data_IF_665530451912
#
_entry.id   IF_665530451912
#
_cell.length_a   1.000
_cell.length_b   1.000
_cell.length_c   1.000
_cell.angle_alpha   90.00
_cell.angle_beta   90.00
_cell.angle_gamma   90.00
#
_symmetry.space_group_name_H-M   'P 1'
#
loop_
_entity.id
_entity.type
_entity.pdbx_description
1 polymer ?
#
# COMPACT_ATOMS: atom_id res chain seq x y z
N UNK A 1 -7.22 -25.91 -32.67
CA UNK A 1 -8.35 -26.29 -31.92
C UNK A 1 -9.59 -25.93 -32.25
N UNK A 2 -10.97 -26.35 -32.12
CA UNK A 2 -12.11 -25.80 -32.50
C UNK A 2 -12.58 -25.10 -31.61
N UNK A 3 -13.04 -23.70 -31.49
CA UNK A 3 -13.57 -23.39 -30.19
C UNK A 3 -14.78 -24.05 -30.12
N UNK A 4 -14.87 -24.38 -29.28
CA UNK A 4 -16.48 -24.72 -28.57
C UNK A 4 -17.46 -23.56 -28.84
N UNK A 5 -19.01 -23.80 -28.82
CA UNK A 5 -19.97 -23.49 -29.04
C UNK A 5 -20.57 -23.52 -27.65
N UNK A 6 -20.94 -22.68 -27.18
CA UNK A 6 -21.56 -22.34 -25.54
C UNK A 6 -22.83 -21.77 -25.41
N UNK A 7 -23.21 -21.07 -26.47
CA UNK A 7 -24.42 -20.38 -26.91
C UNK A 7 -24.99 -19.98 -28.02
N UNK A 8 -26.15 -19.61 -28.32
CA UNK A 8 -26.61 -19.34 -29.79
C UNK A 8 -27.52 -19.02 -29.35
N UNK A 9 -27.90 -17.55 -29.99
CA UNK A 9 -29.11 -16.16 -30.11
C UNK A 9 -29.02 -16.07 -31.77
N UNK A 10 -29.95 -16.12 -32.43
CA UNK A 10 -29.88 -16.00 -33.75
C UNK A 10 -28.68 -16.36 -34.77
N UNK A 11 -27.63 -15.68 -34.63
CA UNK A 11 -26.66 -15.49 -35.87
C UNK A 11 -25.60 -15.13 -34.78
N UNK A 12 -25.86 -15.12 -33.75
CA UNK A 12 -24.86 -14.60 -33.09
C UNK A 12 -24.82 -15.93 -32.13
N UNK A 13 -23.38 -16.14 -32.27
CA UNK A 13 -22.69 -17.35 -31.45
C UNK A 13 -21.80 -16.84 -30.05
N UNK A 14 -21.98 -17.72 -28.82
CA UNK A 14 -21.13 -17.58 -27.47
C UNK A 14 -20.12 -18.45 -27.70
N UNK A 15 -18.86 -18.64 -27.39
CA UNK A 15 -17.67 -19.25 -27.60
C UNK A 15 -16.95 -19.61 -26.11
N UNK A 16 -16.42 -20.32 -26.36
CA UNK A 16 -15.64 -21.07 -25.30
C UNK A 16 -14.17 -19.75 -24.67
N UNK A 17 -13.86 -19.60 -25.96
CA UNK A 17 -12.55 -18.55 -26.31
C UNK A 17 -13.47 -16.71 -25.82
N UNK A 18 -14.20 -16.82 -25.72
CA UNK A 18 -15.38 -15.43 -25.05
C UNK A 18 -15.40 -15.36 -23.35
N UNK A 19 -15.98 -16.51 -23.18
CA UNK A 19 -15.75 -16.96 -21.78
C UNK A 19 -14.55 -16.51 -21.17
N UNK A 20 -13.26 -16.80 -22.29
CA UNK A 20 -12.05 -17.34 -21.04
C UNK A 20 -11.46 -16.08 -21.22
N UNK A 21 -12.00 -14.78 -22.40
CA UNK A 21 -11.37 -13.71 -22.56
C UNK A 21 -12.03 -12.64 -21.74
N UNK A 22 -13.18 -12.77 -21.61
CA UNK A 22 -14.20 -12.20 -19.94
C UNK A 22 -13.40 -12.19 -18.74
N UNK A 23 -12.71 -13.68 -18.44
CA UNK A 23 -12.50 -13.94 -17.28
C UNK A 23 -11.29 -13.23 -17.09
N UNK A 24 -10.26 -12.86 -18.01
CA UNK A 24 -8.94 -12.34 -18.08
C UNK A 24 -9.49 -11.06 -17.91
N UNK A 25 -10.12 -10.41 -18.40
CA UNK A 25 -10.96 -9.01 -18.14
C UNK A 25 -11.07 -8.50 -16.25
N UNK A 26 -11.61 -9.67 -15.71
CA UNK A 26 -12.30 -9.83 -14.10
C UNK A 26 -10.99 -9.15 -13.96
N UNK A 27 -10.92 -8.52 -12.47
CA UNK A 27 -10.15 -8.30 -11.28
C UNK A 27 -9.82 -9.87 -10.60
N UNK A 28 -8.49 -10.46 -10.52
CA UNK A 28 -8.22 -11.45 -10.04
C UNK A 28 -9.33 -12.35 -8.79
N UNK A 29 -9.52 -12.06 -7.91
CA UNK A 29 -10.31 -12.60 -6.77
C UNK A 29 -12.30 -13.00 -7.87
N UNK A 30 -12.56 -12.15 -8.69
CA UNK A 30 -14.01 -12.46 -9.61
C UNK A 30 -13.39 -13.15 -10.59
N UNK A 31 -12.15 -13.23 -10.90
CA UNK A 31 -11.71 -14.74 -11.87
C UNK A 31 -11.90 -15.42 -11.62
N UNK A 32 -11.34 -15.60 -10.60
CA UNK A 32 -10.99 -16.93 -9.68
C UNK A 32 -12.92 -17.48 -9.11
N UNK A 33 -13.30 -17.32 -8.64
CA UNK A 33 -14.65 -17.26 -8.92
C UNK A 33 -15.66 -17.86 -9.69
N UNK A 34 -15.42 -17.03 -11.06
CA UNK A 34 -16.16 -18.02 -12.68
C UNK A 34 -15.11 -18.87 -12.74
N UNK A 35 -14.02 -18.94 -12.65
CA UNK A 35 -13.45 -20.46 -13.14
C UNK A 35 -12.97 -21.60 -12.46
N UNK A 36 -14.49 -21.79 -12.58
CA UNK A 36 -15.54 -23.35 -11.42
C UNK A 36 -16.61 -23.42 -12.56
N UNK A 37 -16.44 -24.69 -12.81
CA UNK A 37 -17.48 -25.35 -13.79
C UNK A 37 -19.16 -24.80 -13.57
N UNK A 38 -19.33 -24.35 -12.42
CA UNK A 38 -20.36 -23.76 -12.04
C UNK A 38 -20.64 -21.96 -12.26
N UNK A 39 -19.08 -21.68 -11.92
CA UNK A 39 -19.11 -20.10 -12.58
C UNK A 39 -18.95 -19.78 -13.45
N UNK A 40 -18.16 -20.56 -14.48
CA UNK A 40 -18.60 -20.72 -15.88
C UNK A 40 -19.20 -20.53 -17.00
N UNK A 41 -20.65 -21.54 -16.08
CA UNK A 41 -21.63 -21.25 -16.43
C UNK A 41 -23.06 -20.43 -16.06
N UNK A 42 -22.52 -19.48 -15.03
CA UNK A 42 -23.37 -18.20 -14.45
C UNK A 42 -22.47 -17.23 -15.57
N UNK A 43 -20.94 -17.04 -15.81
CA UNK A 43 -20.66 -16.02 -16.76
C UNK A 43 -21.57 -16.46 -18.18
N UNK A 44 -21.48 -17.28 -18.40
CA UNK A 44 -22.12 -17.86 -19.83
C UNK A 44 -23.69 -17.00 -19.73
N UNK A 45 -24.16 -17.54 -19.00
CA UNK A 45 -25.92 -17.63 -18.23
C UNK A 45 -25.72 -15.71 -18.95
N UNK A 46 -24.49 -14.88 -18.07
CA UNK A 46 -24.93 -13.02 -18.29
C UNK A 46 -24.45 -13.18 -19.33
N UNK A 47 -23.47 -13.56 -20.20
CA UNK A 47 -23.09 -13.24 -21.76
C UNK A 47 -24.33 -13.57 -22.38
N UNK A 48 -25.05 -14.31 -22.26
CA UNK A 48 -26.06 -14.66 -22.91
C UNK A 48 -27.31 -13.57 -22.71
N UNK A 49 -27.20 -13.11 -21.14
CA UNK A 49 -28.54 -12.35 -21.12
C UNK A 49 -28.49 -10.63 -21.45
N UNK A 50 -26.84 -10.54 -21.71
CA UNK A 50 -26.44 -9.85 -22.07
C UNK A 50 -26.24 -9.10 -24.06
N UNK A 51 -26.15 -10.39 -24.59
CA UNK A 51 -27.00 -10.18 -25.72
C UNK A 51 -27.90 -10.25 -26.12
N UNK A 52 -29.10 -10.75 -25.63
CA UNK A 52 -30.38 -10.73 -25.52
C UNK A 52 -31.16 -9.26 -25.60
N UNK A 53 -30.19 -8.56 -24.34
CA UNK A 53 -30.60 -7.34 -24.05
C UNK A 53 -30.03 -6.24 -24.74
N UNK A 54 -28.77 -6.64 -25.74
CA UNK A 54 -28.13 -5.64 -26.72
C UNK A 54 -29.13 -6.07 -28.22
N UNK A 55 -29.59 -6.56 -28.15
CA UNK A 55 -30.41 -7.61 -29.50
C UNK A 55 -31.84 -6.68 -29.67
N UNK A 56 -32.33 -6.54 -28.16
CA UNK A 56 -33.74 -6.16 -28.10
C UNK A 56 -33.45 -4.80 -28.30
N UNK A 57 -32.30 -4.18 -27.46
CA UNK A 57 -32.01 -2.56 -27.66
C UNK A 57 -31.96 -1.87 -28.78
N UNK A 58 -31.18 -3.07 -29.84
CA UNK A 58 -31.13 -2.62 -31.18
C UNK A 58 -32.32 -2.82 -32.11
N UNK A 59 -33.40 -3.74 -32.09
CA UNK A 59 -34.84 -4.07 -32.29
C UNK A 59 -35.81 -3.22 -32.29
N UNK A 60 -35.43 -2.12 -31.30
CA UNK A 60 -36.40 -1.20 -30.56
C UNK A 60 -35.80 -0.14 -30.67
N UNK A 61 -34.82 0.34 -31.64
CA UNK A 61 -33.70 1.73 -32.28
C UNK A 61 -33.60 2.18 -31.06
N UNK A 62 -33.07 1.78 -29.74
CA UNK A 62 -32.61 2.71 -28.58
C UNK A 62 -31.80 3.41 -28.96
N UNK A 63 -30.88 2.89 -30.22
CA UNK A 63 -29.21 3.97 -30.47
C UNK A 63 -30.07 4.78 -30.98
N UNK A 64 -31.15 5.06 -31.77
CA UNK A 64 -31.61 6.35 -32.23
C UNK A 64 -32.25 7.26 -30.94
N UNK A 65 -32.17 6.84 -30.30
CA UNK A 65 -32.63 7.91 -29.24
C UNK A 65 -31.22 8.98 -28.65
N UNK A 66 -32.42 10.06 -28.63
CA UNK A 66 -31.25 11.28 -28.20
C UNK A 66 -30.58 11.29 -27.04
N UNK A 67 -31.15 10.66 -25.72
CA UNK A 67 -30.76 10.28 -24.92
C UNK A 67 -29.36 9.50 -25.03
N UNK A 68 -29.44 8.42 -25.91
CA UNK A 68 -28.59 7.60 -26.11
C UNK A 68 -27.56 7.77 -26.86
N UNK A 69 -28.20 9.09 -28.27
CA UNK A 69 -26.71 9.36 -28.50
C UNK A 69 -26.02 10.61 -27.64
N UNK A 70 -26.35 11.34 -26.80
CA UNK A 70 -25.83 12.11 -26.00
C UNK A 70 -24.92 11.38 -25.13
N UNK A 71 -25.63 10.11 -24.76
CA UNK A 71 -24.44 9.82 -23.90
C UNK A 71 -23.23 8.85 -24.35
N UNK A 72 -23.27 8.73 -25.61
CA UNK A 72 -22.42 7.67 -26.85
C UNK A 72 -21.34 9.03 -26.74
N UNK A 73 -21.93 9.86 -27.27
CA UNK A 73 -20.87 11.47 -27.38
C UNK A 73 -20.03 11.76 -26.82
N UNK A 74 -20.55 12.11 -25.45
CA UNK A 74 -20.27 12.00 -24.06
C UNK A 74 -18.78 11.01 -23.75
N UNK A 75 -19.55 9.16 -23.85
CA UNK A 75 -18.24 8.35 -23.66
C UNK A 75 -17.64 8.49 -24.61
N UNK A 76 -17.64 8.73 -26.40
CA UNK A 76 -16.53 8.88 -26.72
C UNK A 76 -15.58 9.70 -26.45
N UNK A 77 -15.86 10.73 -26.09
CA UNK A 77 -15.03 11.85 -26.20
C UNK A 77 -14.04 11.40 -25.22
N UNK A 78 -14.74 10.94 -23.75
CA UNK A 78 -14.06 10.52 -22.53
C UNK A 78 -12.33 9.99 -22.41
N UNK A 79 -13.28 8.45 -23.65
CA UNK A 79 -12.84 7.74 -23.81
C UNK A 79 -10.59 7.79 -24.90
N UNK A 80 -11.39 9.00 -25.48
CA UNK A 80 -10.37 9.95 -26.04
C UNK A 80 -9.84 10.46 -25.87
N UNK A 81 -10.45 11.17 -24.76
CA UNK A 81 -8.65 12.18 -24.05
C UNK A 81 -8.22 10.80 -22.92
N UNK A 82 -8.57 9.71 -22.58
CA UNK A 82 -8.06 8.81 -21.38
C UNK A 82 -7.02 8.06 -22.47
N UNK A 83 -7.73 8.00 -23.53
CA UNK A 83 -6.57 7.19 -24.55
C UNK A 83 -5.28 8.16 -25.04
N UNK A 84 -5.75 9.50 -25.25
CA UNK A 84 -4.34 10.25 -25.67
C UNK A 84 -3.92 10.73 -24.32
N UNK A 85 -4.26 10.68 -22.70
CA UNK A 85 -3.56 10.32 -21.88
C UNK A 85 -2.52 9.11 -21.56
N UNK A 86 -2.68 8.43 -21.75
CA UNK A 86 -2.53 6.99 -22.12
C UNK A 86 -1.45 7.11 -22.41
N UNK A 87 -1.87 7.69 -24.33
CA UNK A 87 -0.37 7.81 -25.17
C UNK A 87 0.76 8.41 -24.85
N UNK A 88 0.30 9.91 -24.49
CA UNK A 88 1.98 10.78 -23.94
C UNK A 88 2.18 10.22 -22.45
N UNK A 89 1.68 9.05 -21.28
CA UNK A 89 2.58 8.84 -20.58
C UNK A 89 3.33 7.41 -20.85
N UNK A 90 2.79 6.83 -22.13
CA UNK A 90 3.44 5.97 -22.78
C UNK A 90 4.92 6.67 -22.96
N UNK A 91 5.36 7.45 -23.73
CA UNK A 91 6.69 7.68 -24.11
C UNK A 91 7.41 8.44 -22.79
N UNK A 92 6.88 8.01 -21.59
CA UNK A 92 7.58 7.96 -20.10
C UNK A 92 8.64 6.90 -20.23
N UNK A 93 9.75 6.65 -20.15
CA UNK A 93 11.12 5.74 -20.30
C UNK A 93 11.51 5.80 -18.95
N UNK A 94 12.57 4.89 -18.66
CA UNK A 94 13.23 5.32 -17.38
C UNK A 94 14.47 4.26 -17.50
N UNK A 95 15.41 4.41 -17.81
CA UNK A 95 16.75 4.05 -17.95
C UNK A 95 17.01 3.47 -16.60
N UNK A 96 17.53 2.10 -16.71
CA UNK A 96 18.56 1.52 -15.33
C UNK A 96 19.73 2.25 -15.19
N UNK A 97 20.40 2.90 -15.39
CA UNK A 97 21.61 4.02 -14.81
C UNK A 97 20.73 5.11 -14.60
N UNK A 98 19.66 5.61 -14.53
CA UNK A 98 19.06 6.50 -14.08
C UNK A 98 18.59 6.14 -12.72
N UNK A 99 18.24 4.59 -12.48
CA UNK A 99 17.97 4.47 -11.20
C UNK A 99 19.11 4.05 -10.10
N UNK A 100 20.04 3.50 -10.69
CA UNK A 100 21.07 3.40 -10.00
C UNK A 100 22.10 4.64 -9.66
N UNK A 101 21.87 5.43 -10.42
CA UNK A 101 22.32 7.14 -10.01
C UNK A 101 21.43 7.94 -8.97
N UNK A 102 20.13 7.57 -9.17
CA UNK A 102 19.68 8.08 -8.39
C UNK A 102 19.42 7.05 -6.97
N UNK A 103 19.55 6.47 -7.11
CA UNK A 103 20.10 5.18 -5.30
C UNK A 103 21.32 5.53 -4.91
N UNK A 104 22.36 5.94 -5.09
CA UNK A 104 23.65 6.32 -5.32
C UNK A 104 23.61 8.11 -4.98
N UNK A 105 22.86 8.70 -5.05
CA UNK A 105 22.97 10.40 -4.80
C UNK A 105 21.62 10.24 -3.40
N UNK A 106 20.69 9.41 -3.21
CA UNK A 106 19.59 9.04 -2.09
C UNK A 106 19.99 8.34 -0.99
N UNK A 107 21.05 7.71 -1.40
CA UNK A 107 21.33 6.56 -0.10
C UNK A 107 20.60 6.20 1.44
N UNK A 108 20.71 7.75 1.61
CA UNK A 108 20.52 8.14 3.15
C UNK A 108 19.08 7.79 3.23
N UNK A 109 18.25 8.44 2.39
CA UNK A 109 16.72 7.80 2.47
C UNK A 109 16.40 6.60 1.74
N UNK A 110 16.91 5.40 1.93
CA UNK A 110 16.41 4.36 1.83
C UNK A 110 17.17 3.48 3.20
N UNK A 111 17.83 4.13 3.74
CA UNK A 111 17.65 3.88 5.65
C UNK A 111 16.80 3.47 6.22
N UNK A 112 16.82 2.25 6.54
CA UNK A 112 16.04 2.24 7.63
C UNK A 112 16.76 2.35 8.93
N UNK A 113 16.00 2.99 10.01
CA UNK A 113 16.94 3.24 10.94
C UNK A 113 17.44 2.35 12.23
N UNK A 114 18.10 2.63 13.08
CA UNK A 114 17.72 1.59 14.13
C UNK A 114 16.91 1.44 14.73
N UNK A 115 16.81 0.16 15.58
CA UNK A 115 15.27 0.16 16.12
C UNK A 115 15.39 -1.13 17.29
N UNK A 116 14.80 -1.15 18.49
CA UNK A 116 14.84 -1.65 19.74
C UNK A 116 13.45 -2.25 20.02
N UNK A 117 13.72 -3.72 20.40
CA UNK A 117 12.06 -4.05 21.13
C UNK A 117 12.72 -3.89 22.70
N UNK A 118 11.85 -3.18 23.42
CA UNK A 118 12.01 -2.86 24.68
C UNK A 118 10.72 -3.15 25.58
N UNK A 119 11.37 -3.93 26.88
CA UNK A 119 9.85 -3.89 27.75
C UNK A 119 10.45 -2.46 28.82
N UNK A 120 9.02 -2.21 29.66
CA UNK A 120 9.70 -0.84 30.71
C UNK A 120 8.76 -1.73 32.00
N UNK A 121 8.47 -0.57 32.47
CA UNK A 121 7.97 -0.80 34.24
C UNK A 121 8.45 0.66 34.39
N UNK A 122 7.01 1.59 34.37
CA UNK A 122 6.75 3.13 35.12
C UNK A 122 6.55 2.91 36.67
N UNK A 123 6.99 3.61 37.30
CA UNK A 123 6.74 3.89 38.81
C UNK A 123 6.85 5.54 38.87
N UNK A 124 6.53 5.77 40.29
CA UNK A 124 6.24 7.08 40.11
C UNK A 124 7.37 7.98 40.83
N UNK A 125 8.02 6.63 41.69
CA UNK A 125 9.33 7.14 42.23
C UNK A 125 10.68 7.10 42.10
N UNK A 126 11.87 7.28 42.20
CA UNK A 126 13.47 6.59 42.19
C UNK A 126 13.54 5.47 43.19
N UNK A 127 13.00 5.67 44.20
CA UNK A 127 13.16 4.70 45.20
C UNK A 127 12.23 3.22 45.27
N UNK A 128 10.99 3.67 44.47
CA UNK A 128 10.32 2.56 43.59
C UNK A 128 10.92 1.72 42.50
N UNK A 129 11.72 2.69 41.80
CA UNK A 129 12.12 1.95 40.59
C UNK A 129 13.64 0.71 41.32
N UNK A 130 14.33 1.28 42.15
CA UNK A 130 15.28 1.04 42.88
C UNK A 130 14.96 -0.30 43.32
N UNK A 131 13.73 -0.51 44.40
CA UNK A 131 13.33 -1.24 44.78
C UNK A 131 12.90 -2.15 43.68
N UNK A 132 12.31 -2.31 42.72
CA UNK A 132 11.52 -3.18 41.43
C UNK A 132 12.84 -3.79 41.24
N UNK A 133 13.82 -3.04 40.67
CA UNK A 133 15.15 -3.73 40.32
C UNK A 133 15.74 -4.38 41.39
N UNK A 134 16.17 -3.97 42.37
CA UNK A 134 16.30 -5.35 43.36
C UNK A 134 15.77 -6.61 43.48
N UNK A 135 14.25 -6.30 43.25
CA UNK A 135 13.37 -7.85 43.20
C UNK A 135 13.82 -8.24 42.09
N UNK A 136 14.27 -7.70 41.07
CA UNK A 136 14.15 -8.68 39.54
C UNK A 136 15.50 -9.19 39.62
N UNK A 137 16.37 -8.57 40.09
CA UNK A 137 18.13 -9.05 40.76
C UNK A 137 18.06 -10.18 41.56
N UNK A 138 16.93 -10.47 42.34
CA UNK A 138 16.96 -11.63 43.14
C UNK A 138 16.00 -12.30 42.49
N UNK A 139 15.55 -12.32 41.56
CA UNK A 139 14.49 -13.75 40.62
C UNK A 139 13.20 -13.35 40.37
N UNK A 140 12.86 -12.55 40.76
CA UNK A 140 11.44 -12.04 40.00
C UNK A 140 11.51 -11.66 38.82
N UNK A 141 10.82 -11.98 37.44
CA UNK A 141 10.87 -11.85 36.45
C UNK A 141 10.55 -10.28 36.01
N UNK A 142 10.97 -10.09 34.88
CA UNK A 142 10.42 -8.46 34.89
C UNK A 142 9.25 -8.21 34.46
N UNK A 143 8.50 -9.38 33.36
CA UNK A 143 7.26 -9.34 33.27
C UNK A 143 6.31 -9.28 34.13
N UNK A 144 6.64 -9.74 35.70
CA UNK A 144 5.60 -10.16 36.93
C UNK A 144 6.09 -9.00 37.74
N UNK A 145 7.65 -8.06 37.56
CA UNK A 145 7.15 -7.06 38.11
C UNK A 145 6.86 -5.94 37.21
N UNK A 146 6.44 -5.88 35.96
CA UNK A 146 5.63 -5.36 35.53
C UNK A 146 4.53 -5.14 36.18
N UNK A 147 3.53 -6.30 35.55
CA UNK A 147 2.48 -6.68 36.08
C UNK A 147 2.22 -6.23 37.47
N UNK A 148 2.82 -6.11 38.22
CA UNK A 148 2.87 -5.80 40.05
C UNK A 148 3.09 -4.24 40.24
N UNK A 149 3.81 -3.59 39.53
CA UNK A 149 4.51 -2.81 40.31
C UNK A 149 4.25 -1.29 38.50
N UNK A 150 4.09 -1.65 37.23
CA UNK A 150 3.76 -0.78 36.43
C UNK A 150 2.77 -0.12 36.41
N UNK A 151 2.56 1.38 36.55
CA UNK A 151 1.66 2.11 36.32
C UNK A 151 1.15 2.19 34.99
N UNK A 152 2.29 2.30 33.73
CA UNK A 152 1.60 1.87 32.34
C UNK A 152 0.63 0.74 31.96
N UNK A 153 0.25 0.95 31.25
CA UNK A 153 -0.89 0.42 30.58
C UNK A 153 -0.34 -1.16 29.78
N UNK A 154 1.15 -0.77 29.73
CA UNK A 154 1.96 -2.10 28.93
C UNK A 154 2.00 -3.20 29.85
N UNK A 155 1.68 -2.88 31.24
CA UNK A 155 1.78 -4.22 32.75
C UNK A 155 0.82 -5.16 32.29
N UNK A 156 0.08 -5.14 31.35
CA UNK A 156 -0.62 -6.44 31.17
C UNK A 156 -0.27 -6.93 30.19
N UNK A 157 0.74 -6.54 29.22
CA UNK A 157 1.70 -7.58 28.21
C UNK A 157 3.26 -7.57 29.18
N UNK A 158 3.31 -7.31 30.39
CA UNK A 158 4.69 -7.67 31.11
C UNK A 158 5.96 -6.29 30.63
N UNK A 159 5.04 -5.34 30.16
CA UNK A 159 5.86 -4.21 29.92
C UNK A 159 6.17 -3.93 28.41
N UNK A 160 6.28 -4.80 27.26
CA UNK A 160 6.28 -5.13 25.98
C UNK A 160 5.55 -3.57 26.01
N UNK A 161 6.76 -3.59 24.80
CA UNK A 161 6.61 -2.10 24.09
C UNK A 161 6.33 -2.17 22.66
N UNK A 162 7.31 -3.85 21.86
CA UNK A 162 7.35 -3.66 21.17
C UNK A 162 8.55 -3.20 20.53
N UNK A 163 9.30 -3.32 18.68
CA UNK A 163 10.08 -2.83 18.05
C UNK A 163 9.08 -1.28 18.15
N UNK A 164 10.52 0.03 18.47
CA UNK A 164 10.63 1.37 18.12
C UNK A 164 11.74 1.94 17.47
N UNK A 165 11.39 2.61 16.51
CA UNK A 165 12.88 3.69 16.46
C UNK A 165 12.86 4.79 16.85
N UNK A 166 14.56 4.99 16.71
CA UNK A 166 14.68 7.03 17.05
C UNK A 166 13.41 7.85 16.73
N UNK A 167 13.10 8.82 17.97
CA UNK A 167 12.32 9.82 17.43
C UNK A 167 10.64 9.32 17.94
N UNK A 168 10.46 7.75 18.33
CA UNK A 168 8.99 7.35 18.55
C UNK A 168 9.00 7.79 20.24
N UNK A 169 9.98 7.49 21.16
CA UNK A 169 9.95 7.67 22.55
C UNK A 169 10.08 9.11 23.46
N UNK A 170 9.72 9.68 24.53
CA UNK A 170 10.47 10.41 25.22
C UNK A 170 12.34 10.18 25.00
N UNK A 171 12.79 11.41 24.93
CA UNK A 171 14.34 11.64 24.75
C UNK A 171 15.66 10.86 25.61
N UNK A 172 14.93 10.94 27.09
CA UNK A 172 15.20 9.87 27.99
C UNK A 172 15.44 8.69 28.04
N UNK A 173 13.89 8.33 27.48
CA UNK A 173 13.71 6.51 27.97
C UNK A 173 14.26 6.36 26.54
N UNK A 174 14.29 6.61 25.50
CA UNK A 174 15.00 6.51 23.94
C UNK A 174 16.63 6.33 24.18
N UNK A 175 17.48 7.58 24.70
CA UNK A 175 19.13 7.07 24.73
C UNK A 175 19.13 6.26 25.84
N UNK A 176 18.52 5.84 26.79
CA UNK A 176 18.81 4.49 27.66
C UNK A 176 18.34 3.22 27.26
N UNK A 177 17.08 3.04 26.22
CA UNK A 177 17.18 2.22 25.50
C UNK A 177 18.03 1.52 24.65
N UNK A 178 18.53 2.67 23.71
CA UNK A 178 19.23 2.80 22.80
C UNK A 178 20.72 2.41 23.26
N UNK A 179 21.24 2.70 24.43
CA UNK A 179 22.04 2.71 25.05
C UNK A 179 22.32 1.09 25.77
N UNK A 180 21.41 0.96 26.21
CA UNK A 180 21.37 -0.47 27.47
C UNK A 180 21.83 -1.44 26.73
N UNK A 181 22.66 -2.77 26.87
CA UNK A 181 23.03 -4.31 26.48
C UNK A 181 21.65 -4.92 26.79
N UNK A 182 21.65 -6.21 25.53
CA UNK A 182 20.14 -7.11 25.43
C UNK A 182 20.08 -8.01 26.45
N UNK A 183 19.11 -7.70 27.27
CA UNK A 183 18.49 -8.63 28.60
C UNK A 183 19.32 -8.11 29.91
N UNK A 184 19.78 -7.23 29.74
CA UNK A 184 19.82 -6.01 31.06
C UNK A 184 19.11 -5.10 31.06
N UNK A 185 18.81 -4.66 32.41
CA UNK A 185 17.72 -3.96 33.12
C UNK A 185 18.45 -2.36 33.87
N UNK A 186 18.05 -1.13 32.84
CA UNK A 186 18.77 -0.23 32.86
C UNK A 186 18.69 0.45 34.56
N UNK A 187 19.35 1.43 35.08
CA UNK A 187 19.05 2.20 36.39
C UNK A 187 17.77 2.96 35.97
N UNK A 188 16.94 3.54 37.10
CA UNK A 188 16.03 4.34 36.85
C UNK A 188 16.15 5.21 35.77
N UNK A 189 15.31 5.53 34.85
CA UNK A 189 15.15 6.44 33.39
C UNK A 189 14.18 7.50 34.12
N UNK A 190 14.53 8.62 34.54
CA UNK A 190 13.51 10.07 34.81
C UNK A 190 13.17 10.46 33.81
N UNK A 191 11.63 10.38 33.33
CA UNK A 191 10.61 11.41 32.63
C UNK A 191 9.81 11.96 33.09
N UNK A 192 9.50 12.87 31.93
CA UNK A 192 8.37 13.32 32.79
C UNK A 192 6.76 12.29 33.42
N UNK A 193 6.87 11.27 32.74
CA UNK A 193 5.88 10.29 33.61
C UNK A 193 6.34 9.63 34.77
N UNK A 194 7.27 9.98 35.40
CA UNK A 194 7.98 9.08 36.20
C UNK A 194 9.22 8.66 36.55
N UNK A 195 9.64 7.17 36.83
CA UNK A 195 11.17 6.77 36.83
C UNK A 195 10.58 5.30 36.01
N UNK A 196 11.48 5.10 34.82
CA UNK A 196 11.35 4.25 34.43
C UNK A 196 12.29 2.89 34.16
N UNK A 197 12.10 1.64 34.75
CA UNK A 197 13.02 0.52 34.05
C UNK A 197 13.06 0.15 32.84
N UNK A 198 13.95 -0.60 32.23
CA UNK A 198 14.16 -0.44 30.90
C UNK A 198 14.79 -1.76 30.76
N UNK A 199 14.02 -3.24 29.92
CA UNK A 199 15.13 -3.83 29.44
C UNK A 199 14.74 -4.21 27.93
N UNK A 200 16.34 -3.83 27.12
CA UNK A 200 16.10 -4.50 26.21
C UNK A 200 16.28 -5.89 25.45
N UNK A 201 15.50 -6.47 24.91
CA UNK A 201 15.08 -7.55 24.81
C UNK A 201 15.51 -7.84 22.85
N UNK A 202 16.02 -7.03 21.95
CA UNK A 202 16.51 -6.99 20.60
C UNK A 202 16.54 -6.17 20.05
N UNK A 203 17.95 -5.17 19.53
CA UNK A 203 18.24 -4.34 18.62
C UNK A 203 18.68 -4.92 17.35
N UNK A 204 18.12 -3.68 16.21
CA UNK A 204 18.06 -4.15 15.06
C UNK A 204 18.88 -2.56 14.88
N UNK A 205 20.04 -2.90 14.02
CA UNK A 205 20.99 -1.92 13.50
C UNK A 205 20.49 -1.07 12.17
N UNK A 206 21.07 0.09 12.30
CA UNK A 206 20.50 0.68 10.98
C UNK A 206 20.95 -0.20 9.74
N UNK A 207 19.81 -0.14 9.04
CA UNK A 207 20.38 -1.01 7.75
C UNK A 207 20.10 0.16 6.60
N UNK A 208 21.29 0.37 5.04
CA UNK A 208 20.63 1.06 3.95
C UNK A 208 20.18 -0.12 3.03
N UNK A 209 18.69 -0.40 2.57
CA UNK A 209 18.00 -1.22 1.89
C UNK A 209 19.43 -1.31 0.42
N UNK A 210 19.22 -2.67 -0.18
CA UNK A 210 19.88 -2.81 -1.00
C UNK A 210 19.41 -1.73 -2.62
N UNK A 211 20.03 -1.88 -3.79
CA UNK A 211 19.25 -1.04 -4.59
C UNK A 211 18.36 -2.24 -5.20
N UNK A 212 18.43 -2.76 -5.29
CA UNK A 212 17.66 -4.58 -5.86
C UNK A 212 16.29 -4.27 -4.90
N UNK A 213 16.34 -4.36 -3.49
CA UNK A 213 15.18 -4.11 -2.57
C UNK A 213 14.70 -3.08 -3.12
N UNK A 214 14.85 -1.52 -3.70
CA UNK A 214 14.24 -0.02 -3.31
C UNK A 214 13.81 -0.11 -5.25
N UNK A 215 14.97 -0.66 -6.18
CA UNK A 215 14.68 -0.66 -7.54
C UNK A 215 13.42 -0.62 -8.11
N UNK A 216 12.32 -1.04 -7.92
CA UNK A 216 10.98 -1.18 -8.33
C UNK A 216 10.15 0.09 -7.63
N UNK A 217 10.61 0.46 -6.44
CA UNK A 217 10.05 1.42 -5.77
C UNK A 217 10.29 2.64 -6.70
N UNK A 218 11.65 2.95 -6.20
CA UNK A 218 12.78 3.89 -7.47
C UNK A 218 11.65 4.31 -8.47
N UNK A 219 11.85 2.89 -9.38
CA UNK A 219 11.73 3.05 -10.62
C UNK A 219 10.13 3.59 -10.93
N UNK A 220 8.81 3.25 -10.00
CA UNK A 220 7.62 3.82 -10.26
C UNK A 220 7.53 4.84 -9.80
N UNK A 221 8.21 5.63 -8.92
CA UNK A 221 8.23 7.42 -8.64
C UNK A 221 8.57 7.83 -9.74
N UNK A 222 10.16 7.57 -10.23
CA UNK A 222 10.43 7.97 -10.94
C UNK A 222 9.73 8.36 -12.60
N UNK A 223 8.86 7.00 -12.92
CA UNK A 223 8.41 7.16 -14.10
C UNK A 223 6.78 7.47 -13.54
N UNK A 224 6.64 7.40 -12.33
CA UNK A 224 4.88 8.61 -12.73
C UNK A 224 5.06 10.03 -12.24
N UNK A 225 6.25 10.95 -11.44
CA UNK A 225 6.56 12.06 -11.89
C UNK A 225 6.83 12.31 -13.40
N UNK A 226 8.21 11.51 -14.05
CA UNK A 226 8.10 11.78 -15.60
C UNK A 226 6.67 11.94 -16.38
N UNK A 227 5.58 10.93 -15.68
CA UNK A 227 4.31 10.68 -16.88
C UNK A 227 3.47 12.06 -16.25
N UNK A 228 3.47 12.71 -15.18
CA UNK A 228 2.78 13.66 -14.60
C UNK A 228 3.70 14.89 -15.49
N UNK A 229 4.86 15.10 -15.33
CA UNK A 229 5.61 16.00 -16.02
C UNK A 229 5.32 16.10 -18.05
N UNK A 230 4.98 14.94 -18.44
CA UNK A 230 4.47 14.68 -19.69
C UNK A 230 3.38 15.57 -19.86
N UNK A 231 2.08 15.22 -19.06
CA UNK A 231 1.35 15.62 -19.43
C UNK A 231 0.96 16.92 -18.84
N UNK A 232 1.76 17.75 -17.71
CA UNK A 232 1.54 19.09 -17.60
C UNK A 232 2.56 19.60 -18.84
N UNK A 233 3.34 19.53 -19.26
CA UNK A 233 4.10 20.09 -20.32
C UNK A 233 3.13 20.48 -21.39
N UNK A 234 2.53 18.88 -22.05
CA UNK A 234 1.89 18.89 -23.07
C UNK A 234 0.38 20.02 -23.15
N UNK A 235 -0.14 20.06 -21.71
CA UNK A 235 -1.20 20.50 -21.23
C UNK A 235 -0.74 21.78 -21.54
N UNK A 236 0.01 22.20 -20.80
CA UNK A 236 0.43 24.23 -21.22
C UNK A 236 1.06 24.26 -22.69
N UNK A 237 1.47 23.13 -23.13
CA UNK A 237 1.98 23.46 -25.05
C UNK A 237 0.31 23.82 -25.62
N UNK A 238 -0.60 22.89 -25.51
CA UNK A 238 -1.75 22.63 -26.03
C UNK A 238 -2.40 24.24 -25.12
N UNK A 239 -2.27 24.86 -23.94
CA UNK A 239 -3.23 26.00 -23.80
C UNK A 239 -2.65 27.47 -24.60
N UNK A 240 -1.33 27.40 -25.36
CA UNK A 240 -1.05 28.80 -25.80
C UNK A 240 -1.16 28.02 -27.21
N UNK A 241 -1.14 26.78 -28.15
CA UNK A 241 -1.53 26.55 -29.00
C UNK A 241 -2.88 27.55 -29.66
N UNK A 242 -3.94 26.82 -28.49
CA UNK A 242 -5.37 26.93 -28.36
C UNK A 242 -5.66 28.14 -27.84
N UNK A 243 -7.20 28.95 -28.10
CA UNK A 243 -7.59 29.86 -27.62
C UNK A 243 -8.71 29.25 -26.85
N UNK A 244 -8.26 29.64 -25.46
CA UNK A 244 -8.64 29.15 -24.27
C UNK A 244 -9.14 30.40 -23.38
N UNK A 245 -10.55 30.59 -23.58
CA UNK A 245 -11.19 31.27 -22.64
C UNK A 245 -12.22 30.87 -21.54
N UNK A 246 -11.67 31.21 -20.42
CA UNK A 246 -12.38 30.80 -19.13
C UNK A 246 -13.01 31.84 -18.31
N UNK A 247 -14.40 32.17 -18.53
CA UNK A 247 -15.19 33.03 -18.24
C UNK A 247 -15.82 32.61 -16.89
N UNK A 248 -15.50 33.49 -15.67
CA UNK A 248 -16.03 33.19 -14.39
C UNK A 248 -17.66 33.45 -14.06
#
# INVERSE_FOLDING_TARGET
>A
MTNKILAQIDDKVITESEIDSALKQLPQEQAMYFNTPDGRAQLLEQLVNFEVFLKYAKENNIEEEEEFKTQLKRVKEEILVQYMYSKIMREATVEEKELEDYYNVNKDTFTEGESVRAKHILVATEDEALKVKKEIEEGLSFEEAAQKYSTCPSNVSGGDLGFFHAGQMVPEFEKAAFEAEIGDVTEPVQTQFGFHLVKVEEKKPAVVKSFEEVKDVIRKNILTDRQRYKVASKADELRKAYNVTINQ
#
